data_IF_339338039680
#
_entry.id   IF_339338039680
#
_cell.length_a   1.000
_cell.length_b   1.000
_cell.length_c   1.000
_cell.angle_alpha   90.00
_cell.angle_beta   90.00
_cell.angle_gamma   90.00
#
_symmetry.space_group_name_H-M   'P 1'
#
loop_
_entity.id
_entity.type
_entity.pdbx_description
1 polymer ?
#
# COMPACT_ATOMS: atom_id res chain seq x y z
N UNK A 1 20.34 1.89 25.19
CA UNK A 1 18.95 2.05 24.74
C UNK A 1 18.04 0.60 25.91
N UNK A 2 17.40 1.06 26.36
CA UNK A 2 16.50 -0.34 27.07
C UNK A 2 15.84 -0.78 26.39
N UNK A 3 15.19 -2.04 26.74
CA UNK A 3 14.14 -3.04 26.00
C UNK A 3 13.01 -2.45 25.81
N UNK A 4 12.64 -1.62 27.08
CA UNK A 4 10.90 -0.73 27.03
C UNK A 4 10.88 0.08 25.74
N UNK A 5 12.35 0.79 25.77
CA UNK A 5 12.27 2.11 24.34
C UNK A 5 12.49 1.25 23.04
N UNK A 6 13.50 0.07 22.80
CA UNK A 6 13.00 -0.40 21.47
C UNK A 6 12.08 -1.00 20.77
N UNK A 7 10.88 -1.30 22.25
CA UNK A 7 9.32 -2.01 21.73
C UNK A 7 8.68 -0.49 21.51
N UNK A 8 9.23 0.20 22.25
CA UNK A 8 8.10 1.36 21.99
C UNK A 8 8.27 1.70 20.58
N UNK A 9 9.61 1.87 20.04
CA UNK A 9 9.76 2.71 18.86
C UNK A 9 9.28 1.59 17.87
N UNK A 10 9.64 0.04 18.12
CA UNK A 10 8.82 -0.73 17.39
C UNK A 10 7.25 -0.57 16.71
N UNK A 11 6.75 -0.41 17.79
CA UNK A 11 5.06 -0.17 18.10
C UNK A 11 4.94 1.07 17.08
N UNK A 12 5.47 2.23 17.18
CA UNK A 12 5.51 3.51 17.05
C UNK A 12 5.54 3.28 15.49
N UNK A 13 6.78 2.85 14.86
CA UNK A 13 6.40 2.44 13.89
C UNK A 13 5.58 1.77 12.92
N UNK A 14 4.86 0.54 13.72
CA UNK A 14 4.18 -0.22 13.46
C UNK A 14 3.01 0.76 12.87
N UNK A 15 2.21 1.52 13.94
CA UNK A 15 1.08 2.50 13.87
C UNK A 15 1.30 3.11 12.74
N UNK A 16 2.65 3.82 12.15
CA UNK A 16 2.77 4.87 11.23
C UNK A 16 2.78 4.27 9.95
N UNK A 17 3.31 2.80 9.86
CA UNK A 17 2.75 1.73 8.28
C UNK A 17 1.41 1.69 8.18
N UNK A 18 1.16 1.92 9.38
CA UNK A 18 -0.86 0.89 9.27
C UNK A 18 -1.34 2.49 9.17
N UNK A 19 -1.05 3.41 9.42
CA UNK A 19 -1.67 4.60 8.66
C UNK A 19 -0.79 5.14 7.46
N UNK A 20 -0.77 4.73 6.95
CA UNK A 20 0.02 5.19 5.48
C UNK A 20 -0.55 3.87 4.85
N UNK A 21 -0.73 2.83 5.34
CA UNK A 21 -1.45 1.69 4.20
C UNK A 21 -2.75 2.32 3.98
N UNK A 22 -3.08 2.75 5.19
CA UNK A 22 -4.85 2.94 4.96
C UNK A 22 -4.96 4.74 4.16
N UNK A 23 -4.09 5.00 4.36
CA UNK A 23 -4.03 6.51 3.17
C UNK A 23 -4.44 6.14 1.76
N UNK A 24 -3.31 5.20 1.54
CA UNK A 24 -2.74 4.58 0.36
C UNK A 24 -4.20 3.88 0.15
N UNK A 25 -4.73 2.85 0.60
CA UNK A 25 -6.13 2.32 0.02
C UNK A 25 -7.22 3.69 -0.26
N UNK A 26 -7.35 4.35 0.75
CA UNK A 26 -8.19 5.35 0.47
C UNK A 26 -7.86 6.29 -0.51
N UNK A 27 -6.44 6.79 -0.96
CA UNK A 27 -6.58 7.27 -2.55
C UNK A 27 -6.91 6.39 -3.41
N UNK A 28 -6.59 5.01 -3.53
CA UNK A 28 -6.79 4.09 -4.62
C UNK A 28 -8.28 4.12 -4.50
N UNK A 29 -9.26 4.06 -3.57
CA UNK A 29 -10.39 4.47 -3.96
C UNK A 29 -11.15 5.74 -4.00
N UNK A 30 -10.46 7.01 -3.70
CA UNK A 30 -10.88 8.16 -4.21
C UNK A 30 -10.59 8.81 -5.56
N UNK A 31 -9.16 8.02 -5.98
CA UNK A 31 -8.99 8.23 -7.31
C UNK A 31 -7.95 6.96 -8.04
N UNK A 32 -8.40 5.97 -8.32
CA UNK A 32 -8.84 4.88 -9.00
C UNK A 32 -7.91 4.72 -9.96
N UNK A 33 -8.82 5.71 -10.99
CA UNK A 33 -7.60 5.41 -12.03
C UNK A 33 -6.34 6.28 -12.19
N UNK A 34 -5.98 7.05 -11.45
CA UNK A 34 -4.77 7.49 -10.95
C UNK A 34 -3.86 5.86 -10.65
N UNK A 35 -4.25 5.78 -9.62
CA UNK A 35 -3.40 4.19 -9.24
C UNK A 35 -3.56 3.24 -10.04
N UNK A 36 -4.31 3.20 -10.96
CA UNK A 36 -4.69 1.92 -12.05
C UNK A 36 -3.24 2.76 -13.05
N UNK A 37 -3.35 3.99 -13.29
CA UNK A 37 -2.15 4.24 -14.33
C UNK A 37 -0.90 4.53 -14.15
N UNK A 38 -0.80 4.68 -12.37
CA UNK A 38 0.69 4.53 -12.15
C UNK A 38 1.29 3.34 -11.76
N UNK A 39 0.27 2.04 -11.95
CA UNK A 39 0.71 0.71 -11.69
C UNK A 39 0.87 0.10 -12.90
N UNK A 40 0.24 0.34 -13.86
CA UNK A 40 0.34 0.00 -15.25
C UNK A 40 1.82 0.86 -16.06
N UNK A 41 2.26 2.01 -15.43
CA UNK A 41 3.48 2.38 -15.47
C UNK A 41 4.69 1.33 -15.19
N UNK A 42 4.04 1.03 -13.75
CA UNK A 42 5.26 -0.07 -13.80
C UNK A 42 5.72 -1.17 -14.62
N UNK A 43 7.22 -1.29 -14.54
CA UNK A 43 8.28 -2.34 -15.31
C UNK A 43 7.73 -3.81 -15.27
N UNK A 44 7.50 -4.37 -15.91
CA UNK A 44 6.97 -5.55 -16.46
C UNK A 44 6.84 -7.24 -15.24
N UNK A 45 8.19 -6.55 -14.93
CA UNK A 45 8.99 -7.57 -13.73
C UNK A 45 8.27 -6.92 -12.66
N UNK A 46 7.72 -6.07 -12.20
CA UNK A 46 7.54 -5.46 -11.04
C UNK A 46 6.19 -6.37 -9.85
N UNK A 47 5.72 -6.69 -10.49
CA UNK A 47 4.82 -7.81 -9.43
C UNK A 47 5.52 -9.46 -9.67
N UNK A 48 6.38 -10.09 -10.32
CA UNK A 48 7.31 -10.96 -9.98
C UNK A 48 7.90 -10.93 -8.72
N UNK A 49 8.27 -9.79 -8.01
CA UNK A 49 9.08 -9.79 -6.35
C UNK A 49 7.43 -10.29 -5.09
N UNK A 50 8.41 -11.85 -4.28
CA UNK A 50 7.51 -11.62 -3.44
C UNK A 50 8.04 -10.82 -2.08
N UNK A 51 7.62 -9.37 -2.18
CA UNK A 51 8.10 -8.57 -1.22
C UNK A 51 6.89 -7.96 -1.10
N UNK A 52 6.77 -7.24 1.01
CA UNK A 52 5.71 -6.98 1.30
C UNK A 52 4.93 -5.74 0.43
N UNK A 53 6.11 -4.90 -0.30
CA UNK A 53 5.73 -3.87 -1.02
C UNK A 53 4.96 -4.31 -2.16
N UNK A 54 5.34 -5.26 -2.75
CA UNK A 54 4.53 -6.03 -4.20
C UNK A 54 3.14 -6.08 -3.35
N UNK A 55 3.02 -7.01 -2.18
CA UNK A 55 1.58 -7.28 -1.88
C UNK A 55 0.60 -5.83 -1.53
N UNK A 56 1.44 -5.12 -1.12
CA UNK A 56 0.56 -3.40 -0.88
C UNK A 56 0.10 -3.41 -2.32
N UNK A 57 0.89 -3.15 -3.09
CA UNK A 57 0.51 -2.57 -4.59
C UNK A 57 -0.26 -3.27 -5.18
N UNK A 58 0.00 -4.75 -5.25
CA UNK A 58 -0.83 -5.52 -5.55
C UNK A 58 -2.92 -5.11 -5.21
N UNK A 59 -2.74 -5.16 -3.73
CA UNK A 59 -3.58 -4.58 -2.99
C UNK A 59 -4.26 -3.41 -3.22
N UNK A 60 -3.34 -2.37 -3.87
CA UNK A 60 -4.20 -0.97 -4.42
C UNK A 60 -4.50 -1.34 -5.53
N UNK A 61 -4.33 -1.61 -6.30
CA UNK A 61 -4.47 -1.96 -7.96
C UNK A 61 -5.88 -3.04 -7.59
N UNK A 62 -5.66 -3.60 -6.97
CA UNK A 62 -7.38 -4.53 -7.18
C UNK A 62 -8.63 -3.42 -6.11
N UNK A 63 -8.21 -3.03 -5.44
CA UNK A 63 -9.37 -2.17 -4.90
C UNK A 63 -9.29 -0.78 -5.62
N UNK A 64 -8.26 0.09 -6.34
CA UNK A 64 -8.58 0.71 -7.47
C UNK A 64 -9.65 0.71 -8.38
N UNK A 65 -9.71 -1.13 -8.91
CA UNK A 65 -9.99 -1.52 -10.08
C UNK A 65 -11.92 -1.74 -9.54
N UNK A 66 -11.77 -2.46 -8.41
CA UNK A 66 -12.89 -2.41 -7.79
C UNK A 66 -13.81 -0.83 -7.72
N UNK A 67 -13.03 0.17 -7.01
CA UNK A 67 -13.86 1.44 -7.33
C UNK A 67 -14.25 1.20 -8.56
N UNK A 68 -13.66 1.34 -9.43
CA UNK A 68 -13.86 1.54 -11.07
C UNK A 68 -14.90 1.00 -11.71
N UNK A 69 -15.48 -0.42 -10.92
CA UNK A 69 -16.55 -1.21 -11.55
C UNK A 69 -17.82 -0.89 -10.53
N UNK A 70 -17.51 -0.43 -9.45
CA UNK A 70 -18.47 0.06 -9.04
C UNK A 70 -19.23 1.14 -8.97
N UNK A 71 -18.87 2.11 -10.18
CA UNK A 71 -19.52 3.27 -10.35
C UNK A 71 -19.91 3.16 -11.63
#
# INVERSE_FOLDING_TARGET
MTQAEAVWTFLTDLKHRRETAKRLEELARSNPEAVVTFIEALPANWSCQDDSETDLIKRLYAIALQSIADR
#
